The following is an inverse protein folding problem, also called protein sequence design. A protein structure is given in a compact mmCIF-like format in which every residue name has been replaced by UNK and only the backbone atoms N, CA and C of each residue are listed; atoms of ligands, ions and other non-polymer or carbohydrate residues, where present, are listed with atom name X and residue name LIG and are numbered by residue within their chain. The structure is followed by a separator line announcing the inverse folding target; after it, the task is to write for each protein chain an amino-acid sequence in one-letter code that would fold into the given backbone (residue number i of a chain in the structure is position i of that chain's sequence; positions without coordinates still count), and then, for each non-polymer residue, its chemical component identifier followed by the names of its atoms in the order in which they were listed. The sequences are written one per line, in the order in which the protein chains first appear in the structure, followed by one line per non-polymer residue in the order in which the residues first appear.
data_IF_652410940101
#
_entry.id   IF_652410940101
#
_cell.length_a   1.000
_cell.length_b   1.000
_cell.length_c   1.000
_cell.angle_alpha   90.00
_cell.angle_beta   90.00
_cell.angle_gamma   90.00
#
_symmetry.space_group_name_H-M   'P 1'
#
loop_
_entity.id
_entity.type
_entity.pdbx_description
1 polymer ?
#
# COMPACT_ATOMS: atom_id res chain seq x y z
N UNK A 1 50.02 30.69 -44.18
CA UNK A 1 49.94 31.69 -43.53
C UNK A 1 48.56 31.23 -42.77
N UNK A 2 48.48 30.41 -42.18
CA UNK A 2 47.18 29.50 -41.33
C UNK A 2 46.75 30.18 -40.44
N UNK A 3 45.51 30.31 -40.26
CA UNK A 3 44.34 30.49 -39.09
C UNK A 3 43.29 29.73 -38.97
N UNK A 4 43.87 28.64 -37.66
CA UNK A 4 42.93 27.52 -37.22
C UNK A 4 42.36 28.52 -36.16
N UNK A 5 41.02 28.15 -36.14
CA UNK A 5 39.85 28.27 -35.43
C UNK A 5 40.10 27.27 -34.28
N UNK A 6 40.28 27.95 -33.15
CA UNK A 6 40.45 27.15 -31.99
C UNK A 6 38.98 26.89 -30.94
N UNK A 7 38.15 25.72 -31.50
CA UNK A 7 36.86 25.66 -30.63
C UNK A 7 37.55 24.67 -29.41
N UNK A 8 37.52 25.14 -27.95
CA UNK A 8 37.72 24.96 -26.81
C UNK A 8 36.73 23.92 -26.35
N UNK A 9 36.67 23.10 -26.89
CA UNK A 9 35.41 21.89 -25.78
C UNK A 9 35.59 21.95 -24.45
N UNK A 10 34.75 22.21 -24.04
CA UNK A 10 34.47 22.06 -22.18
C UNK A 10 34.24 19.99 -22.17
N UNK A 11 35.36 19.29 -21.48
CA UNK A 11 35.37 18.28 -21.18
C UNK A 11 34.93 18.59 -19.70
N UNK A 12 33.86 18.00 -19.56
CA UNK A 12 33.11 17.22 -18.82
C UNK A 12 34.04 16.72 -17.62
N UNK A 13 33.55 17.14 -16.29
CA UNK A 13 34.34 17.16 -14.93
C UNK A 13 34.55 15.37 -14.63
N UNK A 14 35.27 15.14 -14.45
CA UNK A 14 35.67 13.50 -14.11
C UNK A 14 35.29 13.31 -12.86
N UNK A 15 35.02 13.85 -12.23
CA UNK A 15 34.46 13.94 -10.44
C UNK A 15 33.14 13.94 -10.45
N UNK A 16 32.72 14.60 -11.61
CA UNK A 16 31.12 14.60 -11.58
C UNK A 16 30.87 12.93 -11.84
N UNK A 17 31.68 12.13 -12.70
CA UNK A 17 31.48 11.15 -13.53
C UNK A 17 31.72 9.98 -12.32
N UNK A 18 33.10 10.10 -11.39
CA UNK A 18 33.38 9.17 -10.48
C UNK A 18 31.94 9.35 -9.07
N UNK A 19 31.60 10.42 -8.62
CA UNK A 19 30.54 10.65 -8.00
C UNK A 19 29.15 10.01 -8.58
N UNK A 20 28.94 10.20 -9.50
CA UNK A 20 27.47 9.13 -10.38
C UNK A 20 27.67 7.72 -10.19
N UNK A 21 28.78 7.07 -10.62
CA UNK A 21 29.61 5.72 -10.76
C UNK A 21 29.31 5.66 -9.05
N UNK A 22 29.60 5.88 -7.77
CA UNK A 22 30.00 5.53 -6.50
C UNK A 22 28.97 5.97 -5.87
N UNK A 23 27.18 6.88 -6.34
CA UNK A 23 26.43 6.73 -5.78
C UNK A 23 25.73 5.62 -6.48
N UNK A 24 25.71 5.43 -7.61
CA UNK A 24 25.01 3.83 -8.38
C UNK A 24 25.43 2.43 -7.63
N UNK A 25 27.08 2.39 -7.16
CA UNK A 25 27.33 1.19 -6.31
C UNK A 25 26.73 1.30 -5.24
N UNK A 26 26.32 2.47 -4.34
CA UNK A 26 26.13 2.16 -2.95
C UNK A 26 24.44 1.58 -3.17
N UNK A 27 23.57 2.23 -3.99
CA UNK A 27 22.66 2.08 -4.34
C UNK A 27 22.06 0.85 -5.19
N UNK A 28 22.81 -0.26 -5.40
CA UNK A 28 22.95 -1.71 -5.87
C UNK A 28 22.18 -2.45 -4.65
N UNK A 29 21.27 -3.05 -5.12
CA UNK A 29 20.76 -3.98 -4.36
C UNK A 29 21.61 -5.05 -4.49
N UNK A 30 22.05 -5.91 -3.30
CA UNK A 30 22.95 -7.37 -3.14
C UNK A 30 22.51 -8.17 -4.07
N UNK A 31 21.51 -8.36 -4.62
CA UNK A 31 20.59 -9.16 -5.28
C UNK A 31 20.30 -8.83 -6.89
N UNK A 32 20.86 -8.72 -7.87
CA UNK A 32 20.67 -8.66 -8.98
C UNK A 32 19.25 -8.18 -9.49
N UNK A 33 18.44 -10.32 -9.26
CA UNK A 33 16.98 -10.06 -9.39
C UNK A 33 16.36 -8.95 -8.79
N UNK A 34 16.39 -8.80 -7.88
CA UNK A 34 15.45 -7.57 -6.83
C UNK A 34 15.94 -6.07 -7.84
N UNK A 35 17.48 -6.11 -8.36
CA UNK A 35 17.22 -4.65 -8.96
C UNK A 35 16.64 -4.99 -10.70
N UNK A 36 16.20 -5.95 -11.10
CA UNK A 36 15.17 -5.86 -12.27
C UNK A 36 14.33 -5.92 -12.13
N UNK A 37 13.69 -6.03 -11.08
CA UNK A 37 12.11 -6.50 -10.72
C UNK A 37 11.65 -5.22 -10.25
N UNK A 38 12.37 -4.55 -9.44
CA UNK A 38 11.95 -3.06 -9.09
C UNK A 38 12.14 -2.56 -9.69
N UNK A 39 11.62 -0.70 -10.29
CA UNK A 39 12.14 0.32 -10.98
C UNK A 39 12.89 0.47 -9.57
N UNK A 40 13.95 1.00 -10.39
CA UNK A 40 15.10 2.21 -9.07
C UNK A 40 14.49 3.58 -8.81
N UNK A 41 13.67 3.68 -9.92
CA UNK A 41 13.38 5.02 -9.87
C UNK A 41 11.47 5.20 -9.96
N UNK A 42 11.17 5.89 -8.47
CA UNK A 42 9.85 6.25 -8.46
C UNK A 42 9.19 7.88 -9.20
N UNK A 43 8.52 7.81 -9.28
CA UNK A 43 7.60 9.21 -10.04
C UNK A 43 7.03 9.93 -8.79
N UNK A 44 7.30 10.53 -8.43
CA UNK A 44 6.63 11.74 -6.78
C UNK A 44 5.33 12.13 -7.24
N UNK A 45 5.36 12.53 -8.94
CA UNK A 45 4.14 13.25 -9.61
C UNK A 45 3.15 12.53 -9.84
N UNK A 46 2.91 11.00 -9.75
CA UNK A 46 1.86 10.33 -9.69
C UNK A 46 0.51 10.35 -8.57
N UNK A 47 -0.21 10.69 -8.55
CA UNK A 47 -1.42 10.76 -7.76
C UNK A 47 -1.76 9.42 -6.99
N UNK A 48 -1.59 9.52 -5.69
CA UNK A 48 -1.64 8.42 -4.85
C UNK A 48 -2.85 8.50 -4.13
N UNK A 49 -4.03 9.11 -3.83
CA UNK A 49 -5.21 9.25 -2.93
C UNK A 49 -6.20 9.97 -3.60
N UNK A 50 -6.25 9.09 -4.98
CA UNK A 50 -7.66 9.16 -5.75
C UNK A 50 -8.91 9.20 -4.95
N UNK A 51 -9.76 9.24 -5.37
CA UNK A 51 -11.52 9.30 -5.10
C UNK A 51 -11.80 7.57 -5.26
N UNK A 52 -10.97 7.34 -6.18
CA UNK A 52 -11.13 5.66 -6.59
C UNK A 52 -10.42 4.89 -5.77
N UNK A 53 -9.36 5.42 -5.26
CA UNK A 53 -8.84 4.54 -4.05
C UNK A 53 -9.66 4.46 -2.70
N UNK A 54 -10.14 5.52 -2.55
CA UNK A 54 -10.87 5.27 -1.31
C UNK A 54 -11.88 4.52 -1.41
N UNK A 55 -12.68 4.78 -2.82
CA UNK A 55 -14.09 3.72 -2.82
C UNK A 55 -13.92 2.57 -3.00
N UNK A 56 -12.79 2.09 -3.94
CA UNK A 56 -12.50 0.55 -4.01
C UNK A 56 -11.63 0.15 -2.48
N UNK A 57 -10.87 0.33 -2.18
CA UNK A 57 -10.38 0.29 -1.17
C UNK A 57 -11.68 0.26 0.50
N UNK A 58 -12.04 1.61 0.85
CA UNK A 58 -13.14 1.14 1.59
C UNK A 58 -14.10 0.05 1.38
N UNK A 59 -14.38 -0.12 0.37
CA UNK A 59 -15.43 -1.25 -0.24
C UNK A 59 -15.02 -2.34 -0.13
N UNK A 60 -13.78 -2.78 -0.92
CA UNK A 60 -13.07 -4.08 -0.47
C UNK A 60 -12.82 -4.83 0.99
N UNK A 61 -12.10 -3.34 1.79
CA UNK A 61 -12.06 -3.66 3.27
C UNK A 61 -13.34 -3.74 4.02
N UNK A 62 -14.29 -3.13 4.18
CA UNK A 62 -16.05 -3.52 4.44
C UNK A 62 -16.32 -5.09 4.16
N UNK A 63 -16.42 -5.30 2.75
CA UNK A 63 -16.77 -6.90 2.20
C UNK A 63 -15.90 -7.75 2.88
N UNK A 64 -14.58 -7.88 2.57
CA UNK A 64 -13.97 -8.52 3.00
C UNK A 64 -13.92 -8.92 4.47
N UNK A 65 -13.87 -7.78 5.14
CA UNK A 65 -14.34 -7.86 6.56
C UNK A 65 -15.55 -8.35 7.01
N UNK A 66 -16.55 -8.34 6.42
CA UNK A 66 -17.74 -8.77 6.56
C UNK A 66 -18.11 -10.34 6.89
N UNK A 67 -17.11 -10.51 5.39
CA UNK A 67 -17.30 -11.77 4.80
C UNK A 67 -16.38 -12.51 5.60
N UNK A 68 -15.07 -12.50 5.96
CA UNK A 68 -14.56 -13.07 6.77
C UNK A 68 -15.07 -13.07 8.26
N UNK A 69 -15.67 -12.47 8.91
CA UNK A 69 -16.34 -12.01 10.36
C UNK A 69 -17.38 -13.08 10.34
N UNK A 70 -18.26 -13.05 8.98
CA UNK A 70 -19.15 -14.10 8.63
C UNK A 70 -19.15 -15.19 9.48
N UNK A 71 -17.82 -15.99 8.28
CA UNK A 71 -17.59 -17.20 8.11
C UNK A 71 -17.05 -17.74 9.15
N UNK A 72 -16.43 -16.97 10.02
CA UNK A 72 -15.92 -16.87 11.66
C UNK A 72 -16.90 -18.20 12.35
N UNK A 73 -17.61 -17.63 12.15
CA UNK A 73 -19.20 -17.87 13.50
C UNK A 73 -20.05 -19.75 12.46
N UNK A 74 -19.05 -19.81 11.52
CA UNK A 74 -19.78 -21.19 10.86
C UNK A 74 -18.82 -22.51 11.21
N UNK A 75 -19.60 -23.68 11.46
CA UNK A 75 -19.24 -24.12 12.15
C UNK A 75 -17.75 -25.51 11.05
N UNK A 76 -17.91 -24.58 9.63
CA UNK A 76 -16.84 -24.97 9.00
C UNK A 76 -15.74 -23.35 8.21
N UNK A 77 -15.45 -22.82 9.31
CA UNK A 77 -14.90 -21.13 8.84
C UNK A 77 -14.23 -21.33 7.18
N UNK A 78 -14.96 -20.89 6.49
CA UNK A 78 -13.57 -20.36 5.25
C UNK A 78 -13.30 -18.92 5.34
N UNK A 79 -11.87 -18.90 5.47
CA UNK A 79 -11.15 -17.39 5.39
C UNK A 79 -10.55 -17.11 3.95
N UNK A 80 -11.47 -15.75 3.35
CA UNK A 80 -11.05 -15.47 2.24
C UNK A 80 -9.58 -14.69 2.83
N UNK A 81 -8.48 -14.70 2.00
CA UNK A 81 -7.14 -14.28 1.63
C UNK A 81 -7.53 -12.83 0.92
N UNK A 82 -6.88 -11.42 1.65
CA UNK A 82 -6.58 -10.09 0.54
C UNK A 82 -5.93 -10.54 -0.90
N UNK A 83 -5.47 -11.34 -1.25
CA UNK A 83 -4.94 -11.89 -2.58
C UNK A 83 -6.40 -11.96 -3.72
N UNK A 84 -7.55 -12.34 -3.22
CA UNK A 84 -8.73 -12.59 -3.90
C UNK A 84 -9.33 -11.25 -4.14
N UNK A 85 -8.87 -10.20 -3.37
CA UNK A 85 -9.06 -8.78 -3.28
C UNK A 85 -8.51 -7.96 -3.99
N UNK A 86 -6.92 -8.51 -3.64
CA UNK A 86 -6.21 -8.09 -5.32
C UNK A 86 -6.57 -8.14 -6.56
N UNK A 87 -6.69 -9.60 -6.53
CA UNK A 87 -6.74 -9.76 -8.15
C UNK A 87 -8.04 -9.01 -8.84
N UNK A 88 -9.45 -9.01 -7.57
CA UNK A 88 -10.68 -8.07 -8.51
C UNK A 88 -10.28 -7.22 -8.98
N UNK A 89 -9.35 -5.97 -7.62
CA UNK A 89 -9.23 -4.91 -8.12
C UNK A 89 -8.94 -4.36 -8.96
N UNK A 90 -8.08 -4.66 -10.29
CA UNK A 90 -7.29 -4.80 -11.05
C UNK A 90 -8.67 -4.59 -12.95
N UNK A 91 -9.28 -5.70 -12.98
CA UNK A 91 -10.51 -4.94 -13.53
C UNK A 91 -11.53 -4.24 -13.47
N UNK A 92 -11.63 -3.76 -11.97
CA UNK A 92 -12.62 -3.12 -11.07
C UNK A 92 -12.02 -1.69 -11.39
N UNK A 93 -10.54 -1.87 -11.44
CA UNK A 93 -9.97 -0.13 -10.91
C UNK A 93 -9.81 0.42 -12.57
N UNK A 94 -9.83 -0.65 -13.29
CA UNK A 94 -9.63 0.03 -14.84
C UNK A 94 -11.21 -0.09 -15.78
N UNK A 95 -12.38 -0.71 -15.20
CA UNK A 95 -13.84 -0.20 -15.42
C UNK A 95 -14.14 1.05 -14.80
N UNK A 96 -13.71 1.23 -13.52
CA UNK A 96 -13.70 2.49 -12.68
C UNK A 96 -13.32 3.88 -13.20
N UNK A 97 -11.76 3.45 -14.13
CA UNK A 97 -11.20 4.57 -14.84
C UNK A 97 -12.17 4.51 -16.22
N UNK A 98 -12.49 4.00 -16.51
CA UNK A 98 -13.12 3.67 -18.06
C UNK A 98 -14.57 4.88 -17.92
N UNK A 99 -15.40 4.35 -16.85
CA UNK A 99 -16.62 4.60 -16.29
C UNK A 99 -16.68 5.79 -15.70
N UNK A 100 -15.69 6.44 -14.80
CA UNK A 100 -15.47 7.91 -14.15
C UNK A 100 -15.58 9.14 -15.25
N UNK A 101 -16.09 9.99 -14.66
CA UNK A 101 -15.93 11.12 -16.02
C UNK A 101 -15.25 12.17 -15.70
N UNK A 102 -13.90 12.54 -16.28
CA UNK A 102 -12.78 13.31 -16.08
C UNK A 102 -12.95 14.76 -15.62
N UNK A 103 -14.11 14.89 -14.45
CA UNK A 103 -14.58 16.18 -14.24
C UNK A 103 -13.50 16.95 -12.82
N UNK A 104 -13.15 18.08 -13.16
CA UNK A 104 -12.82 18.51 -12.40
C UNK A 104 -13.87 19.26 -10.90
N UNK A 105 -13.34 18.77 -10.27
CA UNK A 105 -14.22 19.51 -9.34
C UNK A 105 -14.24 20.92 -7.94
N UNK A 106 -14.62 21.63 -7.86
CA UNK A 106 -14.08 22.27 -7.45
C UNK A 106 -12.75 23.62 -8.14
N UNK A 107 -12.55 23.80 -9.31
CA UNK A 107 -11.80 24.52 -10.16
C UNK A 107 -11.92 25.89 -9.59
N UNK A 108 -10.84 26.91 -8.87
CA UNK A 108 -10.49 28.09 -8.46
C UNK A 108 -10.46 28.26 -6.84
N UNK A 109 -10.87 26.85 -5.43
CA UNK A 109 -10.47 26.45 -4.46
C UNK A 109 -9.37 26.02 -4.17
N UNK A 110 -8.75 25.86 -2.79
CA UNK A 110 -7.84 25.17 -2.26
C UNK A 110 -7.69 23.84 -1.84
N UNK A 111 -9.04 23.48 -2.71
CA UNK A 111 -9.58 21.36 -2.36
C UNK A 111 -10.16 21.56 -3.71
N UNK A 112 -9.42 22.03 -5.16
CA UNK A 112 -9.44 20.98 -5.88
C UNK A 112 -9.20 19.83 -6.34
N UNK A 113 -10.24 18.73 -6.90
CA UNK A 113 -10.53 17.49 -6.59
C UNK A 113 -10.52 17.07 -7.87
N UNK A 114 -9.80 16.12 -8.46
CA UNK A 114 -10.02 16.04 -9.94
C UNK A 114 -10.79 13.98 -9.84
N UNK A 115 -11.68 13.79 -9.87
CA UNK A 115 -12.32 12.36 -9.71
C UNK A 115 -11.76 11.65 -10.43
N UNK A 116 -11.22 11.96 -11.74
CA UNK A 116 -10.07 10.92 -12.93
C UNK A 116 -9.08 11.16 -13.42
N UNK A 117 -7.95 11.21 -12.28
CA UNK A 117 -6.58 12.19 -12.44
C UNK A 117 -5.72 11.99 -13.80
N UNK A 118 -6.07 10.36 -14.15
CA UNK A 118 -5.56 9.26 -15.20
C UNK A 118 -5.40 7.86 -15.52
N UNK A 119 -5.13 7.13 -16.24
CA UNK A 119 -5.17 6.04 -16.32
C UNK A 119 -5.30 5.13 -14.89
N UNK A 120 -5.46 4.02 -14.30
CA UNK A 120 -5.12 3.05 -13.19
C UNK A 120 -3.96 3.06 -12.65
N UNK A 121 -3.30 3.33 -11.59
CA UNK A 121 -2.14 3.17 -11.10
C UNK A 121 -1.71 2.02 -10.54
N UNK A 122 -0.21 2.24 -10.61
CA UNK A 122 0.45 0.87 -9.61
C UNK A 122 0.36 1.32 -7.63
N UNK A 123 0.56 2.64 -7.70
CA UNK A 123 0.00 3.51 -6.22
C UNK A 123 -1.25 2.99 -6.25
N UNK A 124 -1.85 3.24 -6.47
CA UNK A 124 -3.45 3.04 -6.19
C UNK A 124 -3.64 1.92 -5.86
N UNK A 125 -3.28 0.81 -6.73
CA UNK A 125 -3.58 -0.76 -6.40
C UNK A 125 -2.65 -0.66 -5.64
N UNK A 126 -1.47 -0.83 -5.01
CA UNK A 126 -0.91 -1.08 -3.77
C UNK A 126 -1.49 -0.54 -2.34
N UNK A 127 -2.37 0.64 -3.17
CA UNK A 127 -3.14 1.48 -1.68
C UNK A 127 -4.15 0.53 -1.15
N UNK A 128 -4.98 0.47 -2.21
CA UNK A 128 -6.10 -0.76 -2.04
C UNK A 128 -5.90 -2.15 -1.51
N UNK A 129 -4.80 -2.72 -2.30
CA UNK A 129 -4.49 -3.66 -1.34
C UNK A 129 -4.09 -3.46 -0.11
N UNK A 130 -3.36 -3.03 0.56
CA UNK A 130 -3.20 -2.33 1.66
C UNK A 130 -4.14 -2.36 2.45
N UNK A 131 -5.78 -1.34 1.90
CA UNK A 131 -6.75 -1.64 2.31
C UNK A 131 -7.52 -3.00 2.41
N UNK A 132 -7.35 -3.75 1.66
CA UNK A 132 -8.15 -5.04 1.49
C UNK A 132 -7.24 -5.82 2.36
N UNK A 133 -6.01 -6.36 2.57
CA UNK A 133 -5.23 -6.62 3.42
C UNK A 133 -6.12 -6.28 5.04
N UNK A 134 -5.78 -5.13 5.41
CA UNK A 134 -6.06 -4.88 6.59
C UNK A 134 -7.73 -5.55 7.08
N UNK A 135 -8.43 -5.80 6.24
CA UNK A 135 -10.14 -6.31 6.46
C UNK A 135 -10.19 -7.74 6.08
N UNK A 136 -9.07 -7.80 5.77
CA UNK A 136 -8.88 -9.68 5.91
C UNK A 136 -8.66 -10.21 7.12
N UNK A 137 -8.40 -9.15 8.25
CA UNK A 137 -7.71 -9.92 9.47
C UNK A 137 -9.18 -10.21 10.21
N UNK A 138 -9.12 -11.16 11.02
CA UNK A 138 -10.19 -10.86 11.65
C UNK A 138 -9.59 -10.02 13.54
N UNK A 139 -10.86 -9.22 13.55
CA UNK A 139 -10.60 -8.84 15.28
C UNK A 139 -10.45 -9.42 16.29
N UNK A 140 -8.94 -9.64 17.21
CA UNK A 140 -9.17 -9.94 18.40
C UNK A 140 -9.78 -10.24 19.31
N UNK A 141 -10.23 -8.79 19.82
CA UNK A 141 -11.21 -8.30 20.57
C UNK A 141 -12.41 -9.10 20.48
N UNK A 142 -12.87 -10.09 19.29
CA UNK A 142 -14.09 -10.41 19.03
C UNK A 142 -14.08 -11.38 19.82
N UNK A 143 -12.90 -12.65 19.88
CA UNK A 143 -13.01 -13.59 20.69
C UNK A 143 -13.04 -13.58 22.25
N UNK A 144 -12.81 -12.30 22.93
CA UNK A 144 -12.70 -12.02 24.25
C UNK A 144 -14.47 -11.45 24.39
N UNK A 145 -15.08 -11.20 23.69
CA UNK A 145 -16.63 -10.06 23.27
C UNK A 145 -17.34 -11.61 23.96
N UNK A 146 -17.10 -12.98 22.74
CA UNK A 146 -17.88 -14.00 22.54
C UNK A 146 -17.48 -14.77 23.63
N UNK A 147 -16.08 -15.03 24.56
CA UNK A 147 -16.17 -15.53 25.83
C UNK A 147 -16.72 -15.33 26.75
N UNK A 148 -16.80 -13.87 27.19
CA UNK A 148 -17.85 -13.08 28.14
C UNK A 148 -19.47 -13.31 27.69
N UNK A 149 -19.92 -13.18 26.67
CA UNK A 149 -20.98 -13.54 26.29
C UNK A 149 -21.45 -14.63 26.72
N UNK A 150 -20.61 -15.97 26.59
CA UNK A 150 -21.03 -17.48 26.43
C UNK A 150 -20.53 -17.99 27.52
N UNK A 151 -19.46 -17.53 28.92
CA UNK A 151 -18.56 -18.11 29.66
C UNK A 151 -19.35 -17.51 30.80
N UNK A 152 -19.50 -16.12 30.98
CA UNK A 152 -19.80 -15.11 31.65
C UNK A 152 -21.05 -14.98 31.91
N UNK A 153 -21.91 -15.57 30.87
CA UNK A 153 -23.17 -15.03 30.58
C UNK A 153 -23.59 -13.30 30.44
N UNK A 154 -23.34 -12.44 30.62
CA UNK A 154 -22.96 -10.77 30.55
C UNK A 154 -22.86 -10.07 29.12
N UNK A 155 -23.76 -9.53 28.96
CA UNK A 155 -23.87 -8.29 27.67
C UNK A 155 -23.11 -7.30 28.30
N UNK A 156 -22.20 -6.55 27.53
CA UNK A 156 -21.08 -5.62 27.64
C UNK A 156 -22.14 -4.83 26.56
N UNK A 157 -22.15 -3.43 27.27
CA UNK A 157 -23.07 -2.54 26.17
C UNK A 157 -22.11 -2.03 25.11
N UNK A 158 -22.79 -1.81 24.11
CA UNK A 158 -22.52 -1.61 22.62
C UNK A 158 -21.14 -0.71 22.66
N UNK A 159 -20.92 0.58 23.44
CA UNK A 159 -19.88 1.82 23.45
C UNK A 159 -19.04 0.65 24.18
N UNK A 160 -19.09 -0.04 25.50
CA UNK A 160 -17.51 -0.98 25.53
C UNK A 160 -17.51 -1.60 24.52
N UNK A 161 -17.95 -2.72 24.77
CA UNK A 161 -17.64 -3.15 23.23
C UNK A 161 -16.49 -2.99 22.20
N UNK A 162 -17.02 -1.63 21.58
CA UNK A 162 -17.12 -0.69 20.73
C UNK A 162 -15.27 -0.23 20.94
N UNK A 163 -15.22 0.78 22.39
CA UNK A 163 -13.57 0.78 22.72
C UNK A 163 -12.77 -0.34 23.09
N UNK A 164 -13.18 -1.50 23.26
CA UNK A 164 -12.34 -2.54 23.61
C UNK A 164 -11.62 -2.97 22.04
N UNK A 165 -12.45 -3.31 21.37
CA UNK A 165 -12.42 -3.54 20.09
C UNK A 165 -11.07 -2.68 19.05
N UNK A 166 -11.75 -1.25 19.17
CA UNK A 166 -10.71 -0.29 18.99
C UNK A 166 -9.22 -0.06 19.47
N UNK A 167 -9.44 -0.34 20.69
CA UNK A 167 -7.95 -0.53 21.13
C UNK A 167 -7.34 -1.67 20.88
N UNK A 168 -8.13 -2.46 20.60
CA UNK A 168 -7.01 -3.82 20.46
C UNK A 168 -6.28 -3.66 18.91
N UNK A 169 -7.44 -2.96 17.88
CA UNK A 169 -6.55 -2.75 16.85
C UNK A 169 -5.53 -1.65 16.51
N UNK A 170 -5.91 -0.36 17.27
CA UNK A 170 -5.09 0.94 17.50
C UNK A 170 -3.62 -0.15 18.03
N UNK A 171 -3.69 -0.99 18.91
CA UNK A 171 -2.76 -1.26 19.72
C UNK A 171 -1.39 -2.64 18.47
N UNK A 172 -2.49 -3.17 17.62
CA UNK A 172 -1.50 -3.80 16.48
C UNK A 172 -1.22 -2.86 15.95
N UNK A 173 -1.60 -2.08 14.96
CA UNK A 173 -1.36 -0.85 14.38
C UNK A 173 -0.26 0.01 14.76
N UNK A 174 -0.13 0.25 15.91
CA UNK A 174 0.96 0.91 17.15
C UNK A 174 1.95 -0.07 16.98
N UNK A 175 2.05 -0.74 17.47
CA UNK A 175 3.12 -2.35 16.95
C UNK A 175 3.85 -2.90 16.11
N UNK A 176 3.30 -2.30 14.59
CA UNK A 176 3.31 -2.42 13.65
C UNK A 176 4.22 -1.17 12.98
N UNK A 177 3.69 -0.32 13.41
CA UNK A 177 4.87 0.95 13.55
C UNK A 177 5.92 1.16 13.92
N UNK A 178 5.87 0.59 15.22
CA UNK A 178 7.59 0.56 15.94
C UNK A 178 8.37 -0.27 15.24
N UNK A 179 7.65 -1.37 15.10
CA UNK A 179 8.87 -2.63 14.35
C UNK A 179 8.93 -1.78 12.73
N UNK A 180 8.49 -0.98 11.98
CA UNK A 180 9.05 -0.63 10.88
C UNK A 180 10.54 -0.09 10.49
N UNK A 181 10.87 0.04 11.67
CA UNK A 181 12.04 0.63 11.80
C UNK A 181 13.35 -0.51 11.13
N UNK A 182 12.84 -1.80 12.17
CA UNK A 182 13.35 -2.79 12.11
C UNK A 182 13.38 -4.06 11.19
N UNK A 183 12.40 -3.76 10.51
CA UNK A 183 11.59 -4.59 9.32
C UNK A 183 11.75 -4.27 7.83
N UNK A 184 11.65 -3.17 7.65
CA UNK A 184 12.33 -2.35 6.70
C UNK A 184 13.43 -1.53 6.43
N UNK A 185 14.36 -1.38 7.27
CA UNK A 185 15.44 -1.28 7.13
C UNK A 185 16.42 -1.86 7.35
N UNK A 186 16.53 -3.93 7.18
CA UNK A 186 17.87 -4.08 7.20
C UNK A 186 18.05 -4.75 5.73
N UNK A 187 19.48 -4.64 5.40
CA UNK A 187 19.95 -4.41 4.15
C UNK A 187 20.05 -5.93 3.52
N UNK A 188 19.50 -6.56 3.97
CA UNK A 188 19.07 -8.12 3.68
C UNK A 188 18.13 -8.25 3.88
N UNK A 189 17.05 -8.10 3.26
CA UNK A 189 15.59 -9.04 2.91
C UNK A 189 15.74 -10.71 3.05
N UNK A 190 16.58 -10.94 3.80
CA UNK A 190 16.70 -12.62 3.31
C UNK A 190 15.58 -13.47 3.21
N UNK A 191 14.13 -12.93 3.53
CA UNK A 191 12.90 -13.57 2.76
C UNK A 191 12.92 -13.66 1.29
N UNK A 192 13.57 -12.94 1.18
CA UNK A 192 13.15 -12.88 -0.55
C UNK A 192 14.40 -14.00 -1.36
N UNK A 193 15.89 -14.41 -0.15
CA UNK A 193 16.62 -15.31 -0.68
C UNK A 193 16.01 -17.03 -0.36
N UNK A 194 14.97 -16.68 0.69
CA UNK A 194 14.69 -18.23 1.58
C UNK A 194 13.44 -18.80 0.44
N UNK A 195 12.90 -18.28 -0.88
CA UNK A 195 11.94 -18.95 -1.74
C UNK A 195 12.85 -19.21 -2.83
N UNK A 196 13.52 -20.30 -2.90
CA UNK A 196 14.64 -20.52 -4.18
C UNK A 196 14.39 -22.23 -3.37
#
# INVERSE_FOLDING_TARGET
MAATVKGSTVKPSTAAMEIEEGVDELDRCAVEEVELTVPKTDDPTLPVLTFRMWVLGLGACIILSFINQFFWYRRMPLSITGISAQIAVVPLGHLMARVLPNKKYLEGSRWEFNMNPGPFNVKEHVMITIFANSGAGTVYATHILSAIKLYYKRSLPFLQAFLIMITTQFLGFGWAGLFRKHLVEPSNLVQVSLFR
#
